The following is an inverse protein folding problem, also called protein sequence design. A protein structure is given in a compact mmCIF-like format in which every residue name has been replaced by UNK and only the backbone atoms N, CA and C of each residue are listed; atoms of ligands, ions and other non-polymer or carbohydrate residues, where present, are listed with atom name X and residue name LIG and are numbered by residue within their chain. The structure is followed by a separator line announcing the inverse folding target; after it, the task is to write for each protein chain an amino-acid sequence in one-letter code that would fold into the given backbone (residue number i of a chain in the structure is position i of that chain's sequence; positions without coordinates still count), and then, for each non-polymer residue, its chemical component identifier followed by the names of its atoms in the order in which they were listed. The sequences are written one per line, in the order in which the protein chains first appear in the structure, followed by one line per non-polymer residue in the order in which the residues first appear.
data_IF_216428482626
#
_entry.id   IF_216428482626
#
_cell.length_a   1.000
_cell.length_b   1.000
_cell.length_c   1.000
_cell.angle_alpha   90.00
_cell.angle_beta   90.00
_cell.angle_gamma   90.00
#
_symmetry.space_group_name_H-M   'P 1'
#
loop_
_entity.id
_entity.type
_entity.pdbx_description
1 polymer ?
#
# COMPACT_ATOMS: atom_id res chain seq x y z
N UNK A 1 4.10 2.84 -11.15
CA UNK A 1 3.81 0.90 -11.64
C UNK A 1 4.84 0.50 -12.53
N UNK A 2 4.93 1.04 -13.65
CA UNK A 2 5.82 0.43 -14.59
C UNK A 2 7.14 -0.27 -14.44
N UNK A 3 7.65 0.64 -13.54
CA UNK A 3 9.16 1.27 -12.65
C UNK A 3 9.30 -0.61 -12.20
N UNK A 4 8.26 -0.95 -11.36
CA UNK A 4 7.99 -2.16 -10.47
C UNK A 4 7.85 -3.46 -11.05
N UNK A 5 7.19 -3.25 -12.13
CA UNK A 5 6.73 -4.25 -13.61
C UNK A 5 4.91 -5.16 -12.66
N UNK A 6 4.51 -4.20 -11.79
CA UNK A 6 3.37 -4.44 -10.90
C UNK A 6 1.99 -3.61 -12.04
N UNK A 7 1.19 -4.23 -11.73
CA UNK A 7 0.20 -3.98 -12.82
C UNK A 7 -1.17 -3.10 -12.11
N UNK A 8 -1.47 -2.42 -12.37
CA UNK A 8 -2.94 -1.23 -11.30
C UNK A 8 -4.10 -3.04 -11.00
N UNK A 9 -3.90 -3.34 -11.56
CA UNK A 9 -4.83 -4.73 -11.59
C UNK A 9 -4.29 -5.48 -10.05
N UNK A 10 -2.82 -5.83 -10.34
CA UNK A 10 -2.43 -6.67 -8.75
C UNK A 10 -2.70 -5.81 -7.81
N UNK A 11 -2.34 -4.28 -7.57
CA UNK A 11 -1.94 -3.68 -6.79
C UNK A 11 -4.02 -3.50 -6.19
N UNK A 12 -4.79 -3.22 -6.55
CA UNK A 12 -6.01 -3.07 -6.58
C UNK A 12 -6.68 -4.82 -6.17
N UNK A 13 -6.30 -5.76 -6.65
CA UNK A 13 -6.03 -7.22 -6.12
C UNK A 13 -5.20 -7.51 -4.65
N UNK A 14 -4.17 -6.95 -4.23
CA UNK A 14 -3.95 -6.75 -3.10
C UNK A 14 -4.19 -6.21 -2.11
N UNK A 15 -5.05 -4.97 -2.11
CA UNK A 15 -5.86 -3.59 -1.76
C UNK A 15 -7.22 -4.66 -0.93
N UNK A 16 -7.73 -5.62 -2.23
CA UNK A 16 -9.33 -5.75 -2.11
C UNK A 16 -8.97 -7.40 -1.52
N UNK A 17 -7.93 -8.19 -1.50
CA UNK A 17 -7.95 -9.42 -1.64
C UNK A 17 -6.70 -10.01 -0.40
N UNK A 18 -5.92 -9.05 -0.12
CA UNK A 18 -4.40 -9.23 0.59
C UNK A 18 -4.93 -9.44 1.73
N UNK A 19 -4.16 -9.72 2.79
CA UNK A 19 -4.04 -10.41 4.17
C UNK A 19 -2.87 -8.86 5.03
N UNK A 20 -3.54 -8.24 5.95
CA UNK A 20 -2.67 -7.72 6.80
C UNK A 20 -1.36 -8.12 7.44
N UNK A 21 -0.46 -7.86 6.76
CA UNK A 21 0.87 -8.40 7.15
C UNK A 21 1.66 -7.63 8.11
N UNK A 22 1.18 -6.46 8.23
CA UNK A 22 1.86 -5.34 9.37
C UNK A 22 0.43 -4.45 9.62
N UNK A 23 -0.03 -4.57 11.04
CA UNK A 23 -1.19 -3.66 11.59
C UNK A 23 -0.77 -2.22 11.39
N UNK A 24 -2.11 -1.82 11.08
CA UNK A 24 -1.92 -0.31 11.44
C UNK A 24 -1.17 0.40 12.17
N UNK A 25 -0.33 1.03 11.98
CA UNK A 25 0.73 2.14 13.38
C UNK A 25 0.90 3.58 12.72
N UNK A 26 0.99 4.56 13.37
CA UNK A 26 1.73 5.23 13.68
C UNK A 26 2.94 5.52 12.51
N UNK A 27 3.61 6.07 12.27
CA UNK A 27 4.66 6.24 11.94
C UNK A 27 5.34 7.69 12.69
N UNK A 28 6.79 8.17 12.66
CA UNK A 28 7.53 9.02 13.35
C UNK A 28 6.75 10.26 12.67
N UNK A 29 6.14 10.64 11.75
CA UNK A 29 5.89 11.70 11.54
C UNK A 29 4.52 12.05 11.63
N UNK A 30 3.80 11.02 12.22
CA UNK A 30 2.25 11.24 12.47
C UNK A 30 1.35 10.71 11.19
N UNK A 31 2.11 9.89 10.90
CA UNK A 31 0.76 9.39 9.45
C UNK A 31 0.36 8.00 9.56
N UNK A 32 -0.80 7.47 9.48
CA UNK A 32 -1.80 6.09 9.26
C UNK A 32 -0.99 5.44 8.52
N UNK A 33 -0.42 4.23 8.97
CA UNK A 33 0.33 2.93 7.87
C UNK A 33 0.05 1.86 8.19
N UNK A 34 -0.18 1.11 6.79
CA UNK A 34 -0.80 -0.31 7.21
C UNK A 34 0.11 -0.67 5.83
N UNK A 35 0.46 -2.25 6.66
CA UNK A 35 1.06 -3.49 4.78
C UNK A 35 -0.01 -4.16 4.90
N UNK A 36 -0.34 -4.41 3.79
CA UNK A 36 -1.11 -5.57 3.21
C UNK A 36 -0.34 -6.01 1.90
N UNK A 37 -0.14 -7.66 2.26
CA UNK A 37 0.13 -8.89 1.30
C UNK A 37 -0.44 -9.61 0.75
N UNK A 38 -0.39 -10.06 -0.70
CA UNK A 38 -1.06 -11.01 -1.45
C UNK A 38 0.07 -11.42 -2.20
N UNK A 39 0.00 -12.81 -2.56
CA UNK A 39 0.42 -13.55 -3.80
C UNK A 39 -0.03 -13.44 -5.10
N UNK A 40 1.13 -12.69 -6.38
CA UNK A 40 0.15 -12.52 -7.53
C UNK A 40 1.10 -12.97 -8.57
N UNK A 41 0.21 -13.95 -9.32
CA UNK A 41 1.75 -14.02 -10.68
C UNK A 41 2.69 -15.20 -9.54
N UNK A 42 2.61 -15.95 -8.95
CA UNK A 42 3.29 -16.31 -8.26
C UNK A 42 4.20 -15.69 -7.49
N UNK A 43 4.57 -14.65 -6.68
CA UNK A 43 5.36 -13.58 -6.38
C UNK A 43 4.58 -12.99 -5.23
N UNK A 44 5.13 -12.90 -4.38
CA UNK A 44 4.78 -11.55 -3.11
C UNK A 44 4.36 -10.54 -3.60
N UNK A 45 3.08 -9.81 -3.45
CA UNK A 45 3.19 -8.43 -3.49
C UNK A 45 2.71 -7.89 -2.61
N UNK A 46 3.73 -6.84 -1.82
CA UNK A 46 3.05 -6.25 -0.63
C UNK A 46 2.96 -4.65 -1.24
N UNK A 47 1.58 -3.69 -0.64
CA UNK A 47 1.43 -2.31 -0.88
C UNK A 47 1.43 -2.22 0.63
N UNK A 48 1.89 -0.74 0.41
CA UNK A 48 1.92 -0.14 1.77
C UNK A 48 0.72 0.81 1.37
N UNK A 49 0.05 1.48 2.21
CA UNK A 49 -1.27 2.24 2.65
C UNK A 49 -0.88 3.59 3.25
N UNK A 50 -0.81 4.60 3.32
CA UNK A 50 -0.27 5.50 3.96
C UNK A 50 -1.63 6.51 3.63
N UNK A 51 -2.36 6.86 4.89
CA UNK A 51 -3.13 7.85 5.22
C UNK A 51 -2.63 9.38 5.95
N UNK A 52 -2.66 10.34 5.04
CA UNK A 52 -1.69 11.43 5.15
C UNK A 52 -2.47 12.83 4.62
N UNK A 53 -2.04 13.85 4.70
CA UNK A 53 -2.61 15.21 3.96
C UNK A 53 -1.77 15.95 2.86
N UNK A 54 -2.11 16.04 2.29
CA UNK A 54 -1.11 16.98 1.04
C UNK A 54 -0.81 18.22 1.38
N UNK A 55 -0.40 19.07 0.47
CA UNK A 55 -0.05 20.58 1.03
C UNK A 55 -1.41 21.44 1.09
N UNK A 56 -2.26 21.40 0.87
CA UNK A 56 -3.47 21.60 0.78
C UNK A 56 -4.24 21.77 2.28
N UNK A 57 -3.91 20.50 3.01
CA UNK A 57 -4.23 20.03 4.14
C UNK A 57 -5.69 18.99 3.72
N UNK A 58 -6.11 18.43 2.81
CA UNK A 58 -6.97 17.60 2.51
C UNK A 58 -6.10 15.90 2.55
N UNK A 59 -6.87 15.30 3.03
CA UNK A 59 -6.87 13.66 3.15
C UNK A 59 -6.97 12.72 1.97
N UNK A 60 -5.71 12.30 2.20
CA UNK A 60 -5.14 11.39 0.85
C UNK A 60 -4.47 10.16 1.48
N UNK A 61 -4.89 9.59 0.51
CA UNK A 61 -4.38 7.67 0.94
C UNK A 61 -3.01 7.89 -0.24
N UNK A 62 -1.83 7.07 0.06
CA UNK A 62 -0.50 7.43 -0.56
C UNK A 62 -0.38 5.79 -0.44
N UNK A 63 -0.67 4.83 -1.75
CA UNK A 63 -0.35 3.94 -2.22
C UNK A 63 1.23 3.69 -3.19
N UNK A 64 2.05 2.81 -1.70
CA UNK A 64 3.63 2.59 -2.04
C UNK A 64 3.63 0.71 -1.88
N UNK A 65 4.36 0.37 -2.96
CA UNK A 65 4.10 -0.81 -3.75
C UNK A 65 5.72 -1.57 -3.51
N UNK A 66 6.05 -2.27 -2.92
CA UNK A 66 7.21 -3.27 -2.28
C UNK A 66 7.22 -4.60 -3.41
N UNK A 67 8.36 -4.79 -3.61
CA UNK A 67 8.51 -6.20 -3.94
C UNK A 67 9.75 -6.95 -3.64
#
# INVERSE_FOLDING_TARGET
MRQRKVSRAQVLKCLIHGFVSENPHMDIKGSWKLNITTVTAGQPLTVTAVLGKDSSGDNVIIITVFR
#
